data_IF_501790208724
#
_entry.id   IF_501790208724
#
_cell.length_a   1.000
_cell.length_b   1.000
_cell.length_c   1.000
_cell.angle_alpha   90.00
_cell.angle_beta   90.00
_cell.angle_gamma   90.00
#
_symmetry.space_group_name_H-M   'P 1'
#
loop_
_entity.id
_entity.type
_entity.pdbx_description
1 polymer ?
#
# COMPACT_ATOMS: atom_id res chain seq x y z
N UNK A 1 32.36 -29.46 53.00
CA UNK A 1 32.73 -30.39 52.95
C UNK A 1 32.65 -31.04 51.67
N UNK A 2 33.65 -30.52 50.63
CA UNK A 2 35.01 -31.60 50.08
C UNK A 2 33.84 -33.04 49.17
N UNK A 3 34.30 -33.33 48.13
CA UNK A 3 35.37 -33.43 47.56
C UNK A 3 34.80 -33.48 46.30
N UNK A 4 35.58 -32.47 44.99
CA UNK A 4 35.87 -33.15 43.73
C UNK A 4 36.56 -34.44 43.11
N UNK A 5 36.08 -34.31 41.94
CA UNK A 5 37.32 -34.98 40.48
C UNK A 5 36.76 -34.98 39.36
N UNK A 6 37.30 -34.47 38.73
CA UNK A 6 37.23 -33.97 37.55
C UNK A 6 37.60 -35.39 36.15
N UNK A 7 37.42 -34.96 35.33
CA UNK A 7 37.63 -35.49 33.75
C UNK A 7 36.88 -34.66 32.68
N UNK A 8 38.06 -33.93 31.79
CA UNK A 8 37.93 -34.00 30.65
C UNK A 8 37.83 -34.98 29.23
N UNK A 9 37.34 -34.27 27.60
CA UNK A 9 36.83 -34.74 26.78
C UNK A 9 37.18 -35.18 25.63
N UNK A 10 37.12 -35.61 25.32
CA UNK A 10 37.81 -35.81 23.58
C UNK A 10 36.82 -34.86 22.41
N UNK A 11 38.29 -34.18 21.88
CA UNK A 11 38.06 -33.20 20.56
C UNK A 11 37.80 -34.24 19.61
N UNK A 12 37.14 -33.35 18.25
CA UNK A 12 37.59 -34.00 17.01
C UNK A 12 37.01 -32.98 15.86
N UNK A 13 37.99 -31.90 15.57
CA UNK A 13 37.98 -30.78 14.45
C UNK A 13 37.85 -32.00 13.19
N UNK A 14 37.32 -31.98 12.40
CA UNK A 14 37.52 -31.97 10.79
C UNK A 14 37.63 -31.57 10.08
N UNK A 15 38.17 -30.48 9.85
CA UNK A 15 38.66 -29.60 8.70
C UNK A 15 39.17 -30.48 7.37
N UNK A 16 38.57 -30.41 6.18
CA UNK A 16 39.06 -30.70 4.79
C UNK A 16 39.34 -29.78 3.96
N UNK A 17 39.78 -29.14 3.64
CA UNK A 17 40.40 -28.83 2.48
C UNK A 17 40.86 -30.06 0.98
N UNK A 18 40.95 -30.11 0.37
CA UNK A 18 41.29 -29.82 -1.08
C UNK A 18 41.18 -30.46 -2.08
N UNK A 19 41.47 -30.00 -3.20
CA UNK A 19 41.27 -30.33 -4.50
C UNK A 19 40.37 -31.02 -5.23
N UNK A 20 39.84 -31.02 -6.44
CA UNK A 20 40.18 -30.50 -8.12
C UNK A 20 41.31 -31.85 -8.49
N UNK A 21 39.99 -32.55 -9.48
CA UNK A 21 41.02 -32.62 -10.59
C UNK A 21 39.68 -33.49 -11.20
N UNK A 22 39.23 -33.74 -13.02
CA UNK A 22 38.80 -34.56 -13.75
C UNK A 22 38.00 -33.72 -14.78
N UNK A 23 38.00 -33.94 -16.49
CA UNK A 23 38.61 -33.43 -16.82
C UNK A 23 37.78 -33.28 -18.28
N UNK A 24 38.70 -32.40 -19.24
CA UNK A 24 38.40 -31.79 -20.75
C UNK A 24 37.88 -32.91 -21.41
N UNK A 25 36.45 -33.21 -22.07
CA UNK A 25 36.32 -33.44 -23.14
C UNK A 25 35.92 -32.59 -24.14
N UNK A 26 36.80 -32.47 -25.36
CA UNK A 26 36.63 -32.09 -26.84
C UNK A 26 35.58 -32.62 -27.17
N UNK A 27 34.71 -31.66 -27.99
CA UNK A 27 33.51 -32.13 -28.99
C UNK A 27 33.41 -30.80 -30.64
N UNK A 28 33.12 -31.35 -31.35
CA UNK A 28 33.84 -30.91 -32.89
C UNK A 28 33.00 -29.39 -33.17
N UNK A 29 33.69 -28.72 -33.90
CA UNK A 29 33.16 -27.04 -34.25
C UNK A 29 32.22 -27.30 -35.07
N UNK A 30 30.87 -26.48 -34.83
CA UNK A 30 30.31 -25.94 -35.50
C UNK A 30 30.89 -24.25 -36.05
N UNK A 31 30.81 -24.00 -37.39
CA UNK A 31 31.78 -22.66 -37.76
C UNK A 31 30.22 -22.05 -37.94
N UNK A 32 29.70 -21.04 -37.36
CA UNK A 32 29.32 -19.68 -37.49
C UNK A 32 29.95 -18.54 -38.05
N UNK A 33 29.60 -18.20 -39.36
CA UNK A 33 30.07 -17.02 -40.30
C UNK A 33 29.83 -15.72 -39.45
N UNK A 34 31.24 -15.19 -38.93
CA UNK A 34 31.43 -13.51 -38.75
C UNK A 34 30.59 -12.61 -39.53
N UNK A 35 29.58 -12.01 -39.74
CA UNK A 35 29.51 -10.91 -40.73
C UNK A 35 30.17 -9.77 -39.68
N UNK A 36 31.00 -8.40 -40.79
CA UNK A 36 31.74 -7.75 -40.59
C UNK A 36 31.29 -6.82 -39.78
N UNK A 37 31.49 -6.38 -38.52
CA UNK A 37 30.91 -5.12 -37.51
C UNK A 37 31.13 -3.52 -38.56
N UNK A 38 30.23 -2.87 -38.50
CA UNK A 38 30.64 -1.32 -39.26
C UNK A 38 30.85 -0.93 -38.15
N UNK A 39 31.90 0.28 -38.67
CA UNK A 39 32.56 1.21 -37.04
C UNK A 39 31.44 2.18 -36.76
N UNK A 40 31.37 2.04 -34.97
CA UNK A 40 30.50 3.09 -34.63
C UNK A 40 31.16 4.43 -34.79
N UNK A 41 30.02 5.18 -35.71
CA UNK A 41 30.08 6.54 -35.54
C UNK A 41 29.70 7.34 -34.42
N UNK A 42 30.65 8.20 -33.97
CA UNK A 42 30.89 8.46 -32.77
C UNK A 42 29.74 10.08 -32.93
N UNK A 43 28.31 9.86 -32.24
CA UNK A 43 27.65 10.91 -32.17
C UNK A 43 28.22 12.14 -31.80
N UNK A 44 28.04 13.39 -31.57
CA UNK A 44 28.23 14.51 -30.87
C UNK A 44 27.77 14.59 -29.54
N UNK A 45 28.46 14.83 -28.85
CA UNK A 45 27.48 15.35 -27.15
C UNK A 45 26.43 16.23 -27.19
N UNK A 46 25.75 16.73 -27.33
CA UNK A 46 24.61 17.65 -26.73
C UNK A 46 23.36 17.85 -27.48
N UNK A 47 22.51 17.61 -26.24
CA UNK A 47 20.91 17.82 -26.51
C UNK A 47 20.36 17.24 -25.57
N UNK A 48 20.68 17.48 -23.86
CA UNK A 48 19.57 16.70 -22.69
C UNK A 48 18.39 17.81 -22.65
N UNK A 49 17.61 17.62 -23.82
CA UNK A 49 16.39 18.20 -23.78
C UNK A 49 15.54 16.94 -22.37
N UNK A 50 15.44 17.43 -21.20
CA UNK A 50 14.61 16.51 -20.43
C UNK A 50 13.21 16.50 -21.25
N UNK A 51 12.85 15.19 -21.64
CA UNK A 51 11.58 14.80 -22.07
C UNK A 51 10.97 14.92 -20.90
N UNK A 52 9.85 15.69 -20.57
CA UNK A 52 8.93 15.46 -19.57
C UNK A 52 8.73 14.06 -19.48
N UNK A 53 8.25 13.19 -18.47
CA UNK A 53 7.51 11.81 -18.02
C UNK A 53 6.25 11.81 -18.60
N UNK A 54 6.07 10.60 -19.65
CA UNK A 54 4.40 10.93 -20.12
C UNK A 54 3.73 10.32 -18.94
N UNK A 55 2.40 11.42 -18.92
CA UNK A 55 1.25 11.30 -17.89
C UNK A 55 0.48 10.64 -18.89
N UNK A 56 -0.51 10.18 -17.51
CA UNK A 56 -1.20 8.88 -17.72
C UNK A 56 -2.65 9.20 -17.05
N UNK A 57 -3.37 9.94 -18.17
CA UNK A 57 -4.61 9.67 -17.25
C UNK A 57 -6.17 8.68 -17.34
N UNK A 58 -5.83 8.65 -16.05
CA UNK A 58 -6.43 7.28 -15.64
C UNK A 58 -8.08 7.14 -15.66
N UNK A 59 -9.27 6.41 -16.03
CA UNK A 59 -10.76 6.33 -15.64
C UNK A 59 -11.07 5.10 -14.71
N UNK A 60 -11.56 5.11 -13.92
CA UNK A 60 -12.06 3.92 -13.01
C UNK A 60 -13.28 3.83 -12.37
N UNK A 61 -14.34 3.07 -12.72
CA UNK A 61 -15.02 2.64 -11.85
C UNK A 61 -14.77 2.31 -10.78
N UNK A 62 -16.23 1.90 -10.08
CA UNK A 62 -16.52 0.74 -9.00
C UNK A 62 -16.58 -0.51 -9.62
N UNK A 63 -15.63 -1.66 -9.15
CA UNK A 63 -16.55 -3.35 -9.86
C UNK A 63 -17.70 -3.48 -9.21
N UNK A 64 -18.21 -3.27 -8.42
CA UNK A 64 -19.76 -3.38 -7.91
C UNK A 64 -20.45 -2.53 -8.61
N UNK A 65 -20.22 -1.30 -9.94
CA UNK A 65 -21.02 -0.58 -10.77
C UNK A 65 -20.03 -0.11 -12.29
N UNK A 66 -20.10 -1.38 -12.88
CA UNK A 66 -18.97 -1.37 -13.55
C UNK A 66 -19.44 -0.45 -14.78
N UNK A 67 -19.71 1.35 -14.78
CA UNK A 67 -20.55 2.17 -15.55
C UNK A 67 -19.25 2.57 -16.51
N UNK A 68 -18.29 2.40 -16.65
CA UNK A 68 -17.24 3.17 -18.12
C UNK A 68 -17.89 2.36 -19.21
N UNK A 69 -18.30 3.54 -19.90
CA UNK A 69 -18.99 3.47 -21.48
C UNK A 69 -18.11 4.20 -22.52
N UNK A 70 -17.65 3.51 -23.45
CA UNK A 70 -17.09 3.49 -24.69
C UNK A 70 -17.19 4.94 -25.09
N UNK A 71 -18.93 5.75 -24.82
CA UNK A 71 -18.47 6.87 -25.69
C UNK A 71 -18.72 7.87 -24.63
N UNK A 72 -18.10 8.15 -23.01
CA UNK A 72 -17.94 9.03 -22.32
C UNK A 72 -16.56 8.81 -22.53
N UNK A 73 -15.30 7.75 -22.68
CA UNK A 73 -14.28 7.39 -22.92
C UNK A 73 -13.65 8.53 -24.46
N UNK A 74 -14.84 8.07 -25.14
CA UNK A 74 -14.21 8.59 -26.60
C UNK A 74 -15.00 10.07 -26.71
N UNK A 75 -15.80 10.47 -25.80
CA UNK A 75 -15.73 12.08 -25.54
C UNK A 75 -14.59 13.16 -25.40
N UNK A 76 -14.23 12.16 -24.19
CA UNK A 76 -12.69 12.54 -23.21
C UNK A 76 -11.45 12.64 -23.91
N UNK A 77 -11.46 12.25 -24.67
CA UNK A 77 -10.68 11.41 -25.81
C UNK A 77 -10.02 12.49 -26.88
N UNK A 78 -11.58 13.15 -27.63
CA UNK A 78 -11.53 13.62 -28.30
C UNK A 78 -11.08 15.16 -28.17
N UNK A 79 -11.60 15.86 -26.81
CA UNK A 79 -10.83 16.82 -26.09
C UNK A 79 -9.15 16.73 -25.36
N UNK A 80 -8.54 15.39 -25.05
CA UNK A 80 -7.47 15.30 -24.31
C UNK A 80 -6.57 14.80 -25.23
N UNK A 81 -6.77 14.02 -26.41
CA UNK A 81 -5.67 13.55 -27.52
C UNK A 81 -5.76 12.57 -26.85
N UNK A 82 -4.10 11.49 -27.60
CA UNK A 82 -3.20 10.82 -26.64
C UNK A 82 -3.68 8.95 -26.93
N UNK A 83 -3.36 7.89 -26.67
CA UNK A 83 -3.49 6.77 -27.25
C UNK A 83 -4.77 6.46 -25.88
N UNK A 84 -5.75 5.57 -26.33
CA UNK A 84 -6.80 4.91 -25.55
C UNK A 84 -6.53 3.57 -24.90
N UNK A 85 -5.98 3.26 -24.00
CA UNK A 85 -6.03 1.90 -23.44
C UNK A 85 -6.76 1.43 -22.29
N UNK A 86 -7.49 0.26 -22.71
CA UNK A 86 -8.14 -0.32 -21.81
C UNK A 86 -7.63 -1.69 -21.06
N UNK A 87 -7.51 -1.21 -19.47
CA UNK A 87 -7.38 -2.04 -18.18
C UNK A 87 -8.13 -3.18 -18.36
N UNK A 88 -9.72 -2.67 -18.27
CA UNK A 88 -10.46 -3.80 -18.04
C UNK A 88 -11.82 -2.91 -18.59
N UNK A 89 -12.79 -3.76 -19.58
CA UNK A 89 -13.42 -3.25 -20.55
C UNK A 89 -14.92 -2.01 -20.21
N UNK A 90 -15.19 -2.27 -18.47
CA UNK A 90 -15.94 -1.68 -17.86
C UNK A 90 -15.74 -0.99 -17.15
N UNK A 91 -14.45 -1.01 -16.70
CA UNK A 91 -14.33 -0.53 -15.09
C UNK A 91 -12.64 0.33 -15.26
N UNK A 92 -12.01 0.19 -16.46
CA UNK A 92 -10.62 1.01 -16.21
C UNK A 92 -10.34 0.81 -17.29
N UNK A 93 -10.25 2.71 -17.74
CA UNK A 93 -9.59 2.53 -19.16
C UNK A 93 -8.16 3.63 -19.10
N UNK A 94 -7.40 4.24 -19.65
CA UNK A 94 -6.48 4.57 -19.52
C UNK A 94 -6.28 5.74 -20.80
N UNK A 95 -5.87 6.59 -21.07
CA UNK A 95 -5.18 8.03 -22.13
C UNK A 95 -3.92 8.22 -21.75
N UNK A 96 -3.18 7.38 -22.58
CA UNK A 96 -1.60 7.46 -22.57
C UNK A 96 -1.31 8.69 -23.01
N UNK A 97 -0.31 9.28 -22.66
CA UNK A 97 0.28 11.02 -22.99
C UNK A 97 -0.42 11.36 -23.90
N UNK A 98 -1.83 12.13 -22.71
CA UNK A 98 -2.91 12.87 -23.65
C UNK A 98 -2.04 14.31 -23.57
N UNK A 99 -2.57 15.06 -24.90
CA UNK A 99 -1.95 16.24 -25.53
C UNK A 99 -2.49 17.67 -24.60
N UNK A 100 -3.84 17.30 -24.25
CA UNK A 100 -3.55 19.01 -23.37
C UNK A 100 -3.46 18.65 -21.98
N UNK A 101 -2.78 19.43 -21.52
CA UNK A 101 -2.28 20.03 -20.32
C UNK A 101 -3.61 20.08 -18.94
N UNK A 102 -5.05 20.11 -19.40
CA UNK A 102 -5.66 20.27 -18.39
C UNK A 102 -6.62 18.85 -18.56
N UNK A 103 -6.36 17.56 -19.19
CA UNK A 103 -6.83 16.49 -18.89
C UNK A 103 -7.95 15.81 -18.37
N UNK A 104 -7.07 16.37 -16.78
CA UNK A 104 -7.75 15.72 -15.65
C UNK A 104 -8.88 16.05 -15.81
N UNK A 105 -8.76 18.07 -15.67
CA UNK A 105 -10.29 18.62 -15.31
C UNK A 105 -11.32 18.61 -16.75
N UNK A 106 -10.58 18.03 -17.80
CA UNK A 106 -11.39 17.70 -18.74
C UNK A 106 -12.52 16.66 -19.07
N UNK A 107 -11.60 15.26 -18.42
CA UNK A 107 -12.40 13.97 -17.34
C UNK A 107 -13.64 14.35 -16.64
N UNK A 108 -13.19 15.19 -15.75
CA UNK A 108 -14.24 15.21 -14.79
C UNK A 108 -15.48 16.05 -14.54
N UNK A 109 -15.36 17.00 -15.76
CA UNK A 109 -16.18 17.76 -16.24
C UNK A 109 -17.12 16.61 -17.35
N UNK A 110 -16.32 16.09 -18.26
CA UNK A 110 -17.35 15.24 -18.80
C UNK A 110 -17.80 13.60 -17.73
N UNK A 111 -17.00 13.21 -17.05
CA UNK A 111 -17.63 12.10 -16.33
C UNK A 111 -18.70 13.16 -15.67
N UNK A 112 -18.90 14.39 -14.97
CA UNK A 112 -20.22 15.16 -14.03
C UNK A 112 -20.56 14.16 -12.86
N UNK A 113 -21.15 13.60 -12.34
CA UNK A 113 -21.56 12.89 -11.23
C UNK A 113 -21.87 11.44 -11.04
N UNK A 114 -21.17 10.87 -12.13
CA UNK A 114 -21.26 9.36 -12.66
C UNK A 114 -20.03 8.97 -11.69
N UNK A 115 -20.29 7.71 -11.22
CA UNK A 115 -19.66 7.33 -9.88
C UNK A 115 -18.23 6.79 -10.57
N UNK A 116 -17.41 7.58 -11.29
CA UNK A 116 -16.08 6.94 -11.66
C UNK A 116 -14.80 8.39 -11.63
N UNK A 117 -14.16 7.26 -11.17
CA UNK A 117 -12.50 7.95 -10.57
C UNK A 117 -11.78 8.60 -11.88
N UNK A 118 -11.23 10.10 -11.35
CA UNK A 118 -10.08 10.58 -12.63
C UNK A 118 -8.91 10.97 -11.61
N UNK A 119 -8.23 10.08 -12.58
CA UNK A 119 -6.56 10.93 -12.07
C UNK A 119 -5.75 11.11 -13.06
N UNK A 120 -4.54 11.74 -12.85
CA UNK A 120 -3.31 11.80 -13.80
C UNK A 120 -1.93 10.73 -12.60
N UNK A 121 -1.45 10.05 -13.22
CA UNK A 121 -0.27 9.82 -12.69
C UNK A 121 0.71 9.51 -13.84
N UNK A 122 2.04 9.59 -13.29
CA UNK A 122 3.14 9.37 -14.11
C UNK A 122 3.60 7.83 -14.87
N UNK A 123 3.76 8.06 -16.46
CA UNK A 123 4.35 6.43 -16.93
C UNK A 123 5.58 5.60 -16.33
N UNK A 124 6.30 6.76 -15.83
CA UNK A 124 7.70 6.23 -14.95
C UNK A 124 7.62 5.75 -13.74
N UNK A 125 8.44 4.93 -13.77
CA UNK A 125 8.05 3.90 -12.18
C UNK A 125 6.69 3.78 -11.55
N UNK A 126 6.11 3.55 -12.69
CA UNK A 126 4.40 3.39 -12.57
C UNK A 126 4.29 2.44 -11.72
N UNK A 127 4.52 1.06 -11.59
CA UNK A 127 4.76 -0.12 -10.77
C UNK A 127 5.78 -0.43 -9.73
N UNK A 128 4.59 0.23 -8.65
CA UNK A 128 5.35 0.26 -7.24
C UNK A 128 6.19 -0.66 -6.63
N UNK A 129 7.38 -0.61 -5.66
CA UNK A 129 7.80 -1.85 -5.24
C UNK A 129 7.51 -1.72 -4.47
N UNK A 130 6.98 -0.99 -3.36
CA UNK A 130 6.49 -0.80 -1.92
C UNK A 130 5.21 -0.47 -1.67
N UNK A 131 4.23 -0.92 -0.91
CA UNK A 131 2.78 -0.15 -0.51
C UNK A 131 2.73 -0.07 0.84
N UNK A 132 2.52 0.85 1.69
CA UNK A 132 2.18 1.29 2.64
C UNK A 132 0.53 1.45 2.67
N UNK A 133 0.20 0.93 3.68
CA UNK A 133 -1.22 1.23 3.75
C UNK A 133 -1.79 1.38 5.24
N UNK A 134 -2.98 2.31 5.18
CA UNK A 134 -3.73 2.02 6.71
C UNK A 134 -4.36 0.91 7.28
N UNK A 135 -5.26 0.64 7.92
CA UNK A 135 -5.88 -0.49 8.72
C UNK A 135 -7.04 0.29 8.20
N UNK A 136 -8.07 1.00 9.50
CA UNK A 136 -8.86 1.31 9.74
C UNK A 136 -9.45 2.13 8.39
N UNK A 137 -10.56 1.77 8.14
CA UNK A 137 -11.57 2.97 7.36
C UNK A 137 -10.56 2.73 5.83
N UNK A 138 -9.84 1.65 5.56
CA UNK A 138 -8.70 1.56 4.39
C UNK A 138 -8.91 0.43 4.02
N UNK A 139 -8.21 -0.65 4.83
CA UNK A 139 -7.93 -2.02 4.22
C UNK A 139 -8.82 -2.82 5.45
N UNK A 140 -9.49 -2.03 5.96
CA UNK A 140 -11.05 -2.91 6.86
C UNK A 140 -11.97 -1.63 6.27
N UNK A 141 -13.38 -1.57 6.71
CA UNK A 141 -14.26 -1.19 6.81
C UNK A 141 -14.90 0.01 8.30
N UNK A 142 -14.17 -0.83 9.27
CA UNK A 142 -14.44 0.01 10.51
C UNK A 142 -13.76 0.27 11.00
N UNK A 143 -13.78 1.27 12.04
CA UNK A 143 -13.00 1.60 13.32
C UNK A 143 -13.22 0.72 14.36
N UNK A 144 -11.95 0.07 14.39
CA UNK A 144 -11.85 -0.90 15.20
C UNK A 144 -11.72 -0.43 16.90
N UNK A 145 -11.51 0.72 17.09
CA UNK A 145 -12.03 0.81 18.66
C UNK A 145 -13.19 1.33 19.17
N UNK A 146 -13.83 1.76 17.96
CA UNK A 146 -15.51 2.44 18.29
C UNK A 146 -16.04 0.89 18.44
N UNK A 147 -15.79 -0.68 17.56
CA UNK A 147 -16.60 -1.45 17.84
C UNK A 147 -16.06 -2.53 18.72
N UNK A 148 -14.92 -2.17 19.39
CA UNK A 148 -14.51 -2.41 20.90
C UNK A 148 -15.48 -1.71 22.25
N UNK A 149 -15.62 -0.48 21.87
CA UNK A 149 -16.36 0.52 22.48
C UNK A 149 -18.00 0.12 22.59
N UNK A 150 -18.74 -0.29 21.39
CA UNK A 150 -19.83 -1.20 21.21
C UNK A 150 -20.45 -2.24 22.16
N UNK A 151 -19.30 -3.47 22.34
CA UNK A 151 -19.32 -4.18 23.09
C UNK A 151 -19.50 -3.72 24.17
N UNK A 152 -19.52 -2.80 25.24
CA UNK A 152 -19.36 -1.97 26.11
C UNK A 152 -20.80 -0.77 26.40
N UNK A 153 -21.28 -0.83 24.90
CA UNK A 153 -22.56 0.45 24.92
C UNK A 153 -22.05 1.57 24.78
N UNK A 154 -20.72 1.76 24.28
CA UNK A 154 -19.68 3.54 24.77
C UNK A 154 -19.43 3.93 23.35
N UNK A 155 -19.74 2.68 22.16
CA UNK A 155 -19.64 3.22 20.99
C UNK A 155 -20.00 5.09 20.59
N UNK A 156 -21.25 5.53 20.82
CA UNK A 156 -21.33 6.92 20.76
C UNK A 156 -19.90 8.05 21.69
N UNK A 157 -19.68 7.41 22.82
CA UNK A 157 -18.67 8.24 23.73
C UNK A 157 -17.67 8.37 22.80
N UNK A 158 -17.07 6.90 22.47
CA UNK A 158 -15.68 6.90 22.21
C UNK A 158 -15.41 7.25 20.77
N UNK A 159 -16.99 7.31 20.01
CA UNK A 159 -16.81 8.11 18.47
C UNK A 159 -16.65 9.25 18.55
N UNK A 160 -17.60 10.46 19.62
CA UNK A 160 -17.67 11.77 19.52
C UNK A 160 -15.63 12.06 19.38
N UNK A 161 -15.10 10.79 20.47
CA UNK A 161 -13.55 11.95 20.92
C UNK A 161 -12.73 11.44 19.45
N UNK A 162 -13.16 10.51 18.99
CA UNK A 162 -12.61 9.78 17.57
C UNK A 162 -12.36 11.03 16.62
N UNK A 163 -14.03 11.50 16.47
CA UNK A 163 -14.00 12.69 15.54
C UNK A 163 -13.19 13.90 15.90
N UNK A 164 -13.35 14.45 16.77
CA UNK A 164 -12.90 15.71 17.56
C UNK A 164 -11.26 15.31 17.54
N UNK A 165 -10.30 14.26 17.54
CA UNK A 165 -9.50 13.85 17.44
C UNK A 165 -8.96 13.68 15.52
N UNK A 166 -9.47 13.27 14.88
CA UNK A 166 -9.46 13.22 13.56
C UNK A 166 -9.41 15.02 12.87
N UNK A 167 -10.34 15.80 13.54
CA UNK A 167 -10.31 17.70 13.17
C UNK A 167 -9.41 18.15 13.88
N UNK A 168 -8.37 17.43 14.38
CA UNK A 168 -7.52 18.27 15.05
C UNK A 168 -7.69 19.01 16.51
N UNK A 169 -8.57 19.09 17.31
CA UNK A 169 -9.39 19.36 18.07
C UNK A 169 -8.69 18.56 19.19
N UNK A 170 -8.31 17.47 19.30
CA UNK A 170 -7.00 17.00 20.60
C UNK A 170 -6.35 16.19 19.98
N UNK A 171 -5.45 16.16 20.85
CA UNK A 171 -4.15 15.75 20.66
C UNK A 171 -4.19 13.85 20.29
N UNK A 172 -3.35 13.45 19.23
CA UNK A 172 -3.76 11.94 19.38
C UNK A 172 -3.41 11.03 20.08
N UNK A 173 -2.22 11.31 20.82
CA UNK A 173 -2.13 10.68 21.86
C UNK A 173 -2.61 10.44 22.81
N UNK A 174 -3.33 11.84 23.71
CA UNK A 174 -4.33 12.28 24.56
C UNK A 174 -5.39 11.56 24.24
N UNK A 175 -6.17 11.43 23.22
CA UNK A 175 -7.44 11.06 22.51
C UNK A 175 -7.34 9.88 22.33
N UNK A 176 -6.24 8.67 22.04
CA UNK A 176 -6.07 7.10 22.07
C UNK A 176 -6.35 6.92 23.46
N UNK A 177 -5.49 7.35 24.71
CA UNK A 177 -5.43 7.29 25.76
C UNK A 177 -6.34 6.96 26.37
N UNK A 178 -7.38 8.55 26.04
CA UNK A 178 -8.88 8.67 26.28
C UNK A 178 -9.83 7.47 26.39
N UNK A 179 -9.84 7.05 24.94
CA UNK A 179 -10.44 6.02 24.64
C UNK A 179 -10.02 4.59 24.34
N UNK A 180 -8.47 4.79 25.09
CA UNK A 180 -8.80 2.93 24.90
C UNK A 180 -8.98 2.76 27.15
N UNK A 181 -8.30 3.99 27.54
CA UNK A 181 -9.22 3.77 28.98
C UNK A 181 -10.50 3.53 29.60
N UNK A 182 -11.34 3.75 28.38
CA UNK A 182 -12.80 3.59 28.43
C UNK A 182 -13.04 2.02 27.98
N UNK A 183 -11.83 1.29 27.45
CA UNK A 183 -11.96 -0.26 27.11
C UNK A 183 -11.63 -1.02 28.63
N UNK A 184 -11.64 -0.18 29.50
CA UNK A 184 -10.85 -1.05 31.07
C UNK A 184 -11.97 -2.38 31.27
N UNK A 185 -11.05 -3.59 31.25
CA UNK A 185 -11.82 -4.40 32.28
C UNK A 185 -12.53 -5.28 30.66
N UNK A 186 -12.42 -4.82 29.32
CA UNK A 186 -12.90 -5.57 28.49
C UNK A 186 -12.27 -6.93 28.01
N UNK A 187 -12.91 -8.35 28.39
CA UNK A 187 -12.03 -9.65 28.06
C UNK A 187 -11.18 -10.10 26.42
N UNK A 188 -10.44 -10.35 26.76
CA UNK A 188 -9.59 -10.74 25.65
C UNK A 188 -10.31 -11.33 24.56
N UNK A 189 -11.25 -12.69 24.85
CA UNK A 189 -12.49 -13.15 24.41
C UNK A 189 -13.46 -12.32 23.24
N UNK A 190 -13.76 -11.11 23.93
CA UNK A 190 -14.87 -10.39 23.78
C UNK A 190 -14.17 -9.85 22.25
N UNK A 191 -13.16 -9.11 22.82
CA UNK A 191 -12.17 -8.48 21.69
C UNK A 191 -11.79 -9.59 20.04
N UNK A 192 -12.08 -10.66 20.65
CA UNK A 192 -11.54 -11.34 19.35
C UNK A 192 -13.60 -11.81 18.75
N UNK A 193 -13.94 -12.01 19.21
CA UNK A 193 -15.51 -11.90 18.68
C UNK A 193 -15.62 -11.17 17.96
N UNK A 194 -15.65 -9.54 18.15
CA UNK A 194 -15.47 -8.22 17.64
C UNK A 194 -14.36 -8.44 16.31
N UNK A 195 -13.10 -8.69 16.51
CA UNK A 195 -12.16 -8.85 15.43
C UNK A 195 -13.23 -10.11 14.45
N UNK A 196 -13.57 -11.01 14.49
CA UNK A 196 -13.97 -12.02 13.94
C UNK A 196 -15.23 -11.86 13.01
N UNK A 197 -16.19 -10.85 14.01
CA UNK A 197 -17.73 -10.79 13.61
C UNK A 197 -18.01 -9.59 13.35
N UNK A 198 -17.42 -8.41 13.60
CA UNK A 198 -17.85 -7.14 13.05
C UNK A 198 -17.05 -6.29 12.16
N UNK A 199 -15.43 -6.97 11.92
CA UNK A 199 -14.60 -5.88 10.91
C UNK A 199 -14.62 -6.79 10.24
N UNK A 200 -14.94 -6.04 8.98
CA UNK A 200 -14.91 -6.53 7.26
C UNK A 200 -13.90 -5.86 6.54
N UNK A 201 -13.26 -6.98 5.80
CA UNK A 201 -12.31 -6.32 4.81
C UNK A 201 -12.96 -5.42 3.48
N UNK A 202 -11.91 -4.17 3.41
CA UNK A 202 -12.34 -3.60 2.36
C UNK A 202 -12.52 -4.11 0.87
N UNK A 203 -13.52 -3.98 0.30
CA UNK A 203 -12.81 -4.72 -1.31
C UNK A 203 -11.89 -4.50 -1.53
N UNK A 204 -11.33 -5.14 -2.70
CA UNK A 204 -9.74 -5.43 -3.72
C UNK A 204 -8.86 -5.03 -2.71
N UNK A 205 -9.21 -5.38 -1.07
CA UNK A 205 -7.44 -4.83 -0.81
C UNK A 205 -6.28 -6.52 -0.55
N UNK A 206 -7.33 -7.69 -0.97
CA UNK A 206 -6.82 -8.68 -1.23
C UNK A 206 -5.74 -8.51 -2.12
N UNK A 207 -6.40 -8.31 -3.54
CA UNK A 207 -6.15 -8.28 -4.56
C UNK A 207 -4.89 -7.34 -4.71
N UNK A 208 -5.12 -5.94 -4.14
CA UNK A 208 -3.79 -5.29 -4.24
C UNK A 208 -2.81 -5.73 -3.86
N UNK A 209 -3.00 -6.16 -2.32
CA UNK A 209 -1.36 -6.79 -1.65
C UNK A 209 -0.78 -7.86 -2.60
N UNK A 210 -2.27 -8.91 -2.50
CA UNK A 210 -1.18 -10.30 -3.46
C UNK A 210 -1.12 -9.75 -4.87
N UNK A 211 -2.11 -9.34 -5.66
CA UNK A 211 -0.96 -8.84 -7.48
C UNK A 211 0.50 -8.12 -7.01
N UNK A 212 0.68 -6.63 -5.86
CA UNK A 212 1.73 -6.04 -5.74
C UNK A 212 2.78 -7.35 -5.72
N UNK A 213 2.70 -8.39 -4.66
CA UNK A 213 3.56 -9.13 -3.90
C UNK A 213 4.16 -10.03 -4.86
N UNK A 214 3.15 -10.47 -6.07
CA UNK A 214 3.41 -11.44 -7.01
C UNK A 214 4.36 -10.83 -8.09
N UNK A 215 4.62 -9.37 -8.32
CA UNK A 215 5.05 -8.81 -8.95
C UNK A 215 6.56 -8.32 -7.82
N UNK A 216 6.45 -8.54 -7.35
CA UNK A 216 7.77 -8.51 -6.44
C UNK A 216 8.11 -7.13 -5.10
N UNK A 217 6.84 -6.31 -4.84
CA UNK A 217 6.67 -5.65 -4.07
C UNK A 217 6.53 -5.95 -2.49
N UNK A 218 7.13 -4.93 -2.22
CA UNK A 218 6.89 -5.34 -0.44
C UNK A 218 5.82 -4.41 0.21
N UNK A 219 5.08 -5.13 1.17
CA UNK A 219 3.59 -4.90 1.85
C UNK A 219 3.45 -4.17 3.32
N UNK A 220 3.29 -3.35 3.64
CA UNK A 220 3.41 -3.42 4.94
C UNK A 220 1.70 -2.72 5.30
N UNK A 221 1.58 -3.12 6.51
CA UNK A 221 0.01 -2.50 7.05
C UNK A 221 0.60 -1.77 8.43
N UNK A 222 0.29 -0.59 8.40
CA UNK A 222 0.54 0.65 9.50
C UNK A 222 -0.48 1.39 9.65
N UNK A 223 -0.84 1.24 11.32
CA UNK A 223 -2.19 1.66 11.52
C UNK A 223 -1.79 2.47 13.06
N UNK A 224 -3.01 3.38 13.18
CA UNK A 224 -3.25 3.71 15.19
C UNK A 224 -3.88 2.81 15.29
N UNK A 225 -4.59 2.16 14.75
CA UNK A 225 -5.41 0.61 15.72
C UNK A 225 -4.36 0.28 16.07
N UNK A 226 -4.76 -1.01 16.46
CA UNK A 226 -4.35 -1.86 17.58
C UNK A 226 -3.58 -3.46 16.72
N UNK A 227 -2.40 -4.02 17.14
CA UNK A 227 -1.79 -4.92 16.59
C UNK A 227 -2.39 -6.60 16.76
N UNK A 228 -3.41 -6.53 17.86
CA UNK A 228 -4.71 -7.16 17.65
C UNK A 228 -5.27 -7.62 16.36
N UNK A 229 -5.83 -6.66 15.90
CA UNK A 229 -6.27 -6.98 14.60
C UNK A 229 -5.36 -6.84 13.33
N UNK A 230 -4.18 -5.98 13.80
CA UNK A 230 -3.70 -5.61 12.24
C UNK A 230 -2.92 -6.93 11.98
N UNK A 231 -2.11 -7.48 12.78
CA UNK A 231 -1.40 -8.79 12.22
C UNK A 231 -2.49 -9.82 12.09
N UNK A 232 -3.88 -9.90 12.56
CA UNK A 232 -4.42 -10.86 12.48
C UNK A 232 -5.48 -10.37 10.27
N UNK A 233 -5.71 -9.25 10.05
CA UNK A 233 -6.05 -8.72 8.76
C UNK A 233 -4.90 -8.67 8.19
N UNK A 234 -3.38 -8.04 7.92
CA UNK A 234 -2.37 -8.45 7.98
C UNK A 234 -1.91 -9.83 6.89
N UNK A 235 -2.07 -10.40 7.92
CA UNK A 235 -1.94 -12.11 7.53
C UNK A 235 -3.06 -12.37 6.59
N UNK A 236 -4.56 -12.47 6.81
CA UNK A 236 -5.88 -13.04 5.90
C UNK A 236 -5.18 -12.21 4.18
N UNK A 237 -5.22 -11.03 4.60
CA UNK A 237 -4.86 -9.76 2.88
C UNK A 237 -3.39 -10.66 2.92
N UNK A 238 -2.32 -10.80 3.47
CA UNK A 238 -1.11 -11.46 2.76
C UNK A 238 -0.35 -10.30 2.73
N UNK A 239 0.28 -9.29 3.66
CA UNK A 239 0.61 -8.26 3.72
C UNK A 239 2.31 -8.83 4.45
N UNK A 240 3.58 -8.75 4.39
CA UNK A 240 4.47 -8.83 4.56
C UNK A 240 4.83 -8.39 6.17
N UNK A 241 4.19 -7.43 6.19
CA UNK A 241 4.55 -6.91 8.04
C UNK A 241 3.24 -6.06 8.18
N UNK A 242 2.85 -5.85 9.57
CA UNK A 242 2.02 -5.38 10.45
C UNK A 242 2.92 -4.41 11.80
N UNK A 243 2.15 -3.13 11.63
CA UNK A 243 2.98 -2.35 13.00
C UNK A 243 1.44 -1.43 13.27
N UNK A 244 1.28 -1.56 14.60
CA UNK A 244 0.15 -0.91 15.45
C UNK A 244 0.34 -0.67 16.73
N UNK A 245 -0.58 -0.28 17.48
CA UNK A 245 -0.06 0.27 18.89
C UNK A 245 -0.60 -1.12 19.75
N UNK A 246 0.33 -1.36 20.75
CA UNK A 246 -0.19 -2.70 21.68
C UNK A 246 -1.35 -2.36 22.55
N UNK A 247 -2.00 -3.34 22.83
CA UNK A 247 -3.46 -3.14 24.27
C UNK A 247 -2.59 -3.68 24.83
N UNK A 248 -2.83 -3.22 26.31
CA UNK A 248 -2.20 -3.88 27.57
C UNK A 248 -3.00 -4.84 27.90
N UNK A 249 -2.54 -6.38 28.42
CA UNK A 249 -3.45 -6.91 29.14
C UNK A 249 -3.17 -7.32 30.71
N UNK A 250 -3.99 -7.47 31.71
CA UNK A 250 -3.90 -8.14 32.55
C UNK A 250 -4.66 -9.33 33.02
N UNK A 251 -3.96 -10.30 32.81
CA UNK A 251 -4.23 -11.51 32.77
C UNK A 251 -5.27 -12.15 30.88
N UNK A 252 -6.76 -11.77 31.51
CA UNK A 252 -7.76 -12.38 30.16
C UNK A 252 -8.17 -11.03 29.84
N UNK A 253 -8.66 -9.61 30.96
CA UNK A 253 -8.97 -8.18 30.74
C UNK A 253 -7.94 -7.33 30.30
N UNK A 254 -8.33 -6.08 29.44
CA UNK A 254 -8.08 -4.91 29.32
C UNK A 254 -7.45 -4.19 30.47
N UNK A 255 -6.48 -3.43 30.22
CA UNK A 255 -5.71 -2.69 31.20
C UNK A 255 -6.59 -1.36 31.32
N UNK A 256 -6.91 -0.96 29.96
CA UNK A 256 -7.14 0.24 29.70
C UNK A 256 -5.62 1.16 29.00
N UNK A 257 -4.18 0.53 28.94
CA UNK A 257 -3.62 1.32 28.60
C UNK A 257 -2.85 1.10 27.03
N UNK A 258 -1.97 1.37 26.85
CA UNK A 258 -1.28 1.13 25.06
C UNK A 258 0.14 0.94 25.46
N UNK A 259 0.91 -0.13 25.10
CA UNK A 259 2.63 0.66 25.23
C UNK A 259 2.81 1.09 24.38
N UNK A 260 4.33 1.70 24.91
CA UNK A 260 4.77 2.67 23.88
C UNK A 260 5.88 2.07 23.53
N UNK A 261 6.28 3.15 22.44
CA UNK A 261 5.89 4.40 21.95
C UNK A 261 4.29 3.76 21.24
N UNK A 262 3.66 4.85 20.95
CA UNK A 262 2.62 4.77 20.14
C UNK A 262 2.63 5.30 18.41
N UNK A 263 1.93 4.41 18.17
CA UNK A 263 2.28 4.31 16.27
C UNK A 263 1.28 5.40 15.94
N UNK A 264 2.08 6.96 15.73
CA UNK A 264 1.18 8.27 14.95
C UNK A 264 0.96 8.67 13.57
N UNK A 265 1.17 9.56 13.62
CA UNK A 265 1.33 10.05 11.77
C UNK A 265 2.47 10.00 11.17
N UNK A 266 3.52 10.43 12.73
CA UNK A 266 4.99 10.51 12.11
C UNK A 266 5.82 9.02 11.72
N UNK A 267 4.81 8.16 12.38
CA UNK A 267 5.92 6.87 13.06
C UNK A 267 5.14 6.10 11.15
N UNK A 268 3.87 6.27 10.60
CA UNK A 268 3.47 6.18 9.20
C UNK A 268 4.55 6.43 8.45
N UNK A 269 4.74 7.61 8.24
CA UNK A 269 5.84 8.54 7.61
C UNK A 269 7.28 7.78 7.89
N UNK A 270 7.49 8.14 8.87
CA UNK A 270 8.88 6.99 9.32
C UNK A 270 9.47 5.65 9.09
N UNK A 271 7.79 4.81 8.62
CA UNK A 271 8.24 3.69 8.60
C UNK A 271 7.82 3.27 6.74
N UNK A 272 7.54 4.33 6.06
CA UNK A 272 7.82 4.53 4.78
C UNK A 272 9.00 4.72 4.13
N UNK A 273 9.73 5.89 4.56
CA UNK A 273 11.56 6.17 4.27
C UNK A 273 12.25 5.15 4.89
N UNK A 274 11.68 4.53 5.94
CA UNK A 274 13.01 3.23 6.25
C UNK A 274 12.71 1.94 5.10
N UNK A 275 11.44 1.84 5.10
CA UNK A 275 11.52 0.54 3.94
C UNK A 275 11.99 0.73 3.22
N UNK A 276 11.91 1.83 2.04
CA UNK A 276 12.31 2.47 1.03
C UNK A 276 13.79 2.23 0.87
N UNK A 277 14.45 2.77 1.77
CA UNK A 277 16.05 2.61 1.73
C UNK A 277 16.04 1.16 2.21
N UNK A 278 15.90 0.03 3.25
CA UNK A 278 15.66 -1.17 3.32
C UNK A 278 15.69 -1.82 2.30
N UNK A 279 14.62 -1.54 1.11
CA UNK A 279 14.34 -1.99 -0.46
C UNK A 279 15.25 -1.79 -1.39
N UNK A 280 15.95 -0.55 -0.50
CA UNK A 280 16.70 -0.01 -1.74
C UNK A 280 15.94 0.66 -3.07
N UNK A 281 14.70 1.14 -3.08
CA UNK A 281 13.82 1.68 -3.62
C UNK A 281 13.82 3.34 -3.49
N UNK A 282 13.84 3.96 -4.94
CA UNK A 282 13.80 5.27 -4.73
C UNK A 282 11.94 5.46 -4.21
N UNK A 283 11.73 6.61 -3.74
CA UNK A 283 10.64 7.41 -3.32
C UNK A 283 9.35 7.07 -4.13
N UNK A 284 9.84 7.39 -5.51
CA UNK A 284 9.08 7.53 -6.90
C UNK A 284 8.35 6.36 -7.02
N UNK A 285 9.16 5.17 -6.28
CA UNK A 285 8.79 3.60 -6.31
C UNK A 285 7.53 3.29 -5.56
N UNK A 286 7.17 3.98 -4.74
CA UNK A 286 6.12 3.09 -3.17
C UNK A 286 4.53 4.24 -3.29
N UNK A 287 3.77 3.54 -3.12
CA UNK A 287 2.28 3.41 -2.67
C UNK A 287 2.34 3.97 -1.22
N UNK A 288 1.09 4.40 -1.19
CA UNK A 288 0.94 4.93 0.35
C UNK A 288 -0.90 5.19 -0.41
N UNK A 289 -1.48 4.51 0.92
CA UNK A 289 -2.73 4.23 0.88
C UNK A 289 -3.32 4.53 2.32
N UNK A 290 -4.35 5.62 2.42
CA UNK A 290 -4.82 6.01 3.59
C UNK A 290 -6.12 6.98 3.37
N UNK A 291 -7.52 7.45 4.34
CA UNK A 291 -8.54 7.60 3.88
C UNK A 291 -8.31 9.18 5.00
N UNK A 292 -7.89 9.24 5.82
CA UNK A 292 -7.27 10.18 7.11
C UNK A 292 -6.53 10.85 6.92
N UNK A 293 -6.44 12.38 8.08
CA UNK A 293 -5.65 13.07 8.43
C UNK A 293 -4.40 12.79 8.36
N UNK A 294 -4.86 11.54 9.60
CA UNK A 294 -3.32 10.96 9.94
C UNK A 294 -2.42 10.51 8.99
N UNK A 295 -2.76 10.30 7.74
CA UNK A 295 -1.73 9.70 6.78
C UNK A 295 -1.32 10.44 5.58
N UNK A 296 -1.76 11.98 5.71
CA UNK A 296 -1.48 13.06 4.80
C UNK A 296 0.07 13.14 4.69
N UNK A 297 0.39 12.62 5.85
CA UNK A 297 2.14 13.09 5.72
C UNK A 297 3.16 12.32 4.96
N UNK A 298 2.29 10.54 5.07
CA UNK A 298 2.42 8.88 4.36
C UNK A 298 2.38 9.29 2.73
N UNK A 299 1.53 9.84 2.66
CA UNK A 299 0.81 9.69 0.85
C UNK A 299 1.29 10.92 0.22
N UNK A 300 1.79 12.43 1.20
CA UNK A 300 2.58 13.21 0.06
C UNK A 300 4.05 12.71 0.30
N UNK A 301 4.81 12.09 1.06
CA UNK A 301 5.43 11.40 0.59
C UNK A 301 6.01 10.38 -0.06
N UNK A 302 5.14 9.71 -0.18
CA UNK A 302 4.95 8.64 -1.35
C UNK A 302 4.88 8.85 -2.82
N UNK A 303 5.60 8.44 -3.38
CA UNK A 303 6.10 8.55 -5.40
C UNK A 303 4.31 8.56 -5.90
N UNK A 304 3.72 7.66 -5.05
CA UNK A 304 1.84 7.45 -5.36
C UNK A 304 1.11 7.48 -3.96
N UNK A 305 0.51 8.91 -3.83
CA UNK A 305 -0.29 8.61 -2.86
C UNK A 305 -1.98 8.89 -2.84
N UNK A 306 -2.59 7.69 -2.35
CA UNK A 306 -3.87 8.12 -2.79
C UNK A 306 -4.50 8.17 -1.43
N UNK A 307 -5.44 9.24 -1.74
CA UNK A 307 -6.75 9.46 -0.63
C UNK A 307 -7.73 8.17 -1.00
N UNK A 308 -8.30 7.37 0.18
CA UNK A 308 -9.37 6.33 -0.67
C UNK A 308 -10.76 6.81 0.59
N UNK A 309 -11.34 6.80 -0.34
CA UNK A 309 -12.98 7.24 0.57
C UNK A 309 -12.78 8.55 1.65
N UNK A 310 -11.68 9.22 1.14
CA UNK A 310 -11.41 10.26 1.84
C UNK A 310 -12.24 11.43 2.33
N UNK A 311 -12.00 11.55 3.91
CA UNK A 311 -12.79 13.32 3.94
C UNK A 311 -12.63 14.26 2.76
N UNK A 312 -13.02 15.08 2.08
CA UNK A 312 -12.66 16.33 1.67
C UNK A 312 -11.35 16.91 1.63
N UNK A 313 -11.44 17.18 2.92
CA UNK A 313 -10.15 17.86 3.68
C UNK A 313 -8.61 17.09 3.25
N UNK A 314 -9.00 15.96 3.32
CA UNK A 314 -7.83 14.92 3.25
C UNK A 314 -7.72 14.97 1.63
N UNK A 315 -8.76 14.77 0.74
CA UNK A 315 -8.81 14.44 -0.46
C UNK A 315 -8.17 15.17 -1.10
N UNK A 316 -8.58 16.96 -0.84
CA UNK A 316 -7.92 18.20 -1.34
C UNK A 316 -6.69 18.21 -1.52
N UNK A 317 -5.86 17.36 -0.13
CA UNK A 317 -4.33 17.48 -0.04
C UNK A 317 -3.59 16.38 -0.43
N UNK A 318 -3.93 15.33 -1.09
CA UNK A 318 -3.74 14.47 -1.80
C UNK A 318 -3.52 14.03 -3.45
N UNK A 319 -2.27 13.94 -3.43
CA UNK A 319 -1.86 13.49 -4.77
C UNK A 319 -3.19 12.92 -6.08
N UNK A 320 -3.39 11.98 -5.44
CA UNK A 320 -4.46 11.22 -6.45
C UNK A 320 -5.56 11.21 -5.28
N UNK A 321 -7.19 10.89 -5.53
CA UNK A 321 -8.16 10.46 -4.54
C UNK A 321 -8.78 9.72 -5.89
N UNK A 322 -9.44 8.42 -4.63
CA UNK A 322 -10.58 7.68 -5.54
C UNK A 322 -11.79 7.57 -4.15
N UNK A 323 -12.96 8.38 -4.78
CA UNK A 323 -14.02 8.34 -4.40
C UNK A 323 -15.12 7.32 -4.25
N UNK A 324 -14.90 6.58 -5.49
CA UNK A 324 -15.89 5.43 -5.96
C UNK A 324 -15.26 3.96 -6.37
N UNK A 325 -14.40 3.97 -6.31
CA UNK A 325 -13.48 2.96 -6.99
C UNK A 325 -12.88 1.85 -5.90
N UNK A 326 -12.72 0.75 -5.66
CA UNK A 326 -12.46 -0.27 -4.31
C UNK A 326 -10.67 -0.08 -4.75
N UNK A 327 -10.19 -1.16 -3.48
CA UNK A 327 -8.83 -1.14 -3.31
C UNK A 327 -7.90 -1.49 -5.33
N UNK A 328 -8.99 -2.47 -5.52
CA UNK A 328 -8.51 -2.77 -6.90
C UNK A 328 -8.12 -1.40 -8.03
N UNK A 329 -8.38 -0.31 -7.90
CA UNK A 329 -8.28 1.13 -8.43
C UNK A 329 -6.61 1.26 -8.56
N UNK A 330 -5.94 0.85 -7.10
CA UNK A 330 -4.96 1.51 -7.02
C UNK A 330 -4.02 0.18 -8.16
N UNK A 331 -4.05 -0.34 -8.43
CA UNK A 331 -3.37 -1.85 -9.26
C UNK A 331 -3.72 -0.51 -10.42
N UNK A 332 -5.18 -0.13 -11.19
CA UNK A 332 -5.21 0.39 -12.54
C UNK A 332 -4.58 1.60 -12.86
N UNK A 333 -4.33 2.33 -11.49
CA UNK A 333 -3.49 3.53 -11.80
C UNK A 333 -1.77 3.14 -11.83
N UNK A 334 -1.29 1.81 -11.36
CA UNK A 334 -0.02 1.40 -11.54
C UNK A 334 -0.35 0.81 -13.36
N UNK A 335 -1.46 0.87 -13.87
CA UNK A 335 -0.97 -0.01 -14.99
C UNK A 335 -1.42 -1.64 -15.26
N UNK A 336 -1.77 -2.01 -14.09
CA UNK A 336 -2.21 -3.71 -14.04
C UNK A 336 -3.77 -3.52 -15.21
N UNK A 337 -3.28 -4.94 -15.78
CA UNK A 337 -4.97 -5.39 -16.93
C UNK A 337 -5.68 -6.06 -15.72
N UNK A 338 -6.20 -6.72 -16.08
CA UNK A 338 -7.36 -7.22 -15.18
C UNK A 338 -6.73 -9.14 -15.17
N UNK A 339 -5.93 -9.30 -16.53
CA UNK A 339 -5.65 -10.82 -16.39
C UNK A 339 -4.46 -10.76 -15.48
N UNK A 340 -3.79 -9.62 -14.80
CA UNK A 340 -2.55 -9.52 -14.21
C UNK A 340 -3.20 -9.85 -12.61
N UNK A 341 -4.51 -9.61 -12.38
CA UNK A 341 -4.88 -9.49 -11.27
C UNK A 341 -5.45 -10.21 -10.33
N UNK A 342 -4.25 -10.80 -9.24
CA UNK A 342 -4.48 -11.89 -8.41
C UNK A 342 -5.39 -11.69 -7.25
N UNK A 343 -6.48 -12.85 -7.28
CA UNK A 343 -7.87 -12.33 -6.02
C UNK A 343 -7.81 -13.77 -5.13
#
# INVERSE_FOLDING_TARGET
>A
MASALTTIPPSARAISRARADLPLAVGPAIRTTRRAGRPLTTMPANAIWGTRPLSVLCLIANPAEPVLEPALIAAIHAETGGEINWLHRTIACEIIAPKSTDALSIAREAIGSAPIDAAVVDSENRRKGLLIADMDSTMINEECIDELADALGLKAEVAAITERAMNGELDFAEALATRVSLLTGLERRVIEAVRREKITLAPGGRALVQTMKAYGAYTALISGGFTFFADYFAKRIGFDEAVANVLEFDGETLTGTVAQPIVDKTTKLRRLEALAIERTLPMARTLAVGDGANDLDMIRAAGLGVALHAKPSVAAQAQVRIDHGDLTALLYLQGYEEDEIIR
#
